data_IF_909037923167
#
_entry.id   IF_909037923167
#
_cell.length_a   1.000
_cell.length_b   1.000
_cell.length_c   1.000
_cell.angle_alpha   90.00
_cell.angle_beta   90.00
_cell.angle_gamma   90.00
#
_symmetry.space_group_name_H-M   'P 1'
#
loop_
_entity.id
_entity.type
_entity.pdbx_description
1 polymer ?
#
# COMPACT_ATOMS: atom_id res chain seq x y z
N UNK A 1 4.29 4.96 -25.76
CA UNK A 1 4.82 5.33 -24.51
C UNK A 1 3.54 4.78 -23.77
N UNK A 2 3.63 3.38 -23.25
CA UNK A 2 2.47 2.36 -22.61
C UNK A 2 2.70 2.98 -21.17
N UNK A 3 2.24 3.65 -20.26
CA UNK A 3 2.19 4.10 -18.77
C UNK A 3 1.45 2.27 -18.18
N UNK A 4 2.26 1.91 -18.00
CA UNK A 4 2.11 0.43 -16.62
C UNK A 4 1.10 1.34 -15.82
N UNK A 5 -0.28 1.11 -16.18
CA UNK A 5 -1.87 1.34 -15.59
C UNK A 5 -0.96 0.55 -14.06
N UNK A 6 -0.81 0.94 -13.41
CA UNK A 6 -0.83 0.88 -11.60
C UNK A 6 -2.32 0.74 -11.50
N UNK A 7 -2.86 -0.34 -10.85
CA UNK A 7 -3.97 -0.58 -10.07
C UNK A 7 -4.44 0.40 -8.82
N UNK A 8 -5.13 1.06 -8.53
CA UNK A 8 -5.25 1.65 -7.39
C UNK A 8 -6.08 0.71 -6.28
N UNK A 9 -6.26 1.38 -5.22
CA UNK A 9 -7.22 1.29 -4.13
C UNK A 9 -7.01 2.31 -3.28
N UNK A 10 -8.65 2.12 -2.36
CA UNK A 10 -8.71 3.51 -1.01
C UNK A 10 -8.77 2.49 -0.03
N UNK A 11 -8.72 2.99 0.68
CA UNK A 11 -9.17 2.51 2.43
C UNK A 11 -8.28 2.54 3.37
N UNK A 12 -9.51 2.35 4.89
CA UNK A 12 -8.37 2.52 5.87
C UNK A 12 -7.51 1.76 6.37
N UNK A 13 -5.85 1.99 6.82
CA UNK A 13 -4.85 1.14 7.34
C UNK A 13 -5.40 0.24 8.49
N UNK A 14 -5.95 -1.05 8.15
CA UNK A 14 -6.00 -1.69 9.69
C UNK A 14 -5.23 -2.19 10.05
N UNK A 15 -4.00 -2.65 9.54
CA UNK A 15 -2.50 -3.43 10.60
C UNK A 15 -0.88 -2.77 9.28
N UNK A 16 -0.46 -2.79 10.27
CA UNK A 16 0.76 -2.24 9.37
C UNK A 16 2.20 -3.49 9.99
N UNK A 17 2.61 -4.16 9.10
CA UNK A 17 3.22 -5.03 9.75
C UNK A 17 4.94 -4.66 9.18
N UNK A 18 5.56 -4.14 10.06
CA UNK A 18 7.11 -3.16 10.10
C UNK A 18 8.17 -4.55 9.41
N UNK A 19 8.48 -5.96 9.73
CA UNK A 19 9.32 -6.57 9.12
C UNK A 19 8.77 -6.95 8.01
N UNK A 20 7.34 -8.20 8.15
CA UNK A 20 7.22 -7.96 6.49
C UNK A 20 6.93 -7.09 5.60
N UNK A 21 7.32 -5.80 5.84
CA UNK A 21 7.03 -4.25 4.83
C UNK A 21 5.96 -4.78 4.08
N UNK A 22 4.34 -4.73 4.88
CA UNK A 22 3.06 -4.65 4.09
C UNK A 22 2.39 -3.66 5.07
N UNK A 23 0.61 -3.79 4.62
CA UNK A 23 -0.11 -2.89 5.10
C UNK A 23 -1.36 -3.86 4.61
N UNK A 24 -2.26 -3.86 5.27
CA UNK A 24 -3.90 -4.34 5.37
C UNK A 24 -4.36 -3.46 5.30
N UNK A 25 -5.51 -3.17 4.43
CA UNK A 25 -6.49 -2.18 4.55
C UNK A 25 -7.93 -2.80 4.80
N UNK A 26 -8.86 -1.88 5.70
CA UNK A 26 -10.07 -2.42 6.46
C UNK A 26 -10.80 -3.65 5.26
N UNK A 27 -10.58 -3.19 3.57
CA UNK A 27 -11.04 -3.89 2.65
C UNK A 27 -10.37 -5.42 2.65
N UNK A 28 -9.73 -6.00 3.02
CA UNK A 28 -9.10 -7.37 4.02
C UNK A 28 -7.70 -7.43 2.91
N UNK A 29 -7.50 -6.80 1.94
CA UNK A 29 -6.60 -6.11 1.08
C UNK A 29 -5.19 -6.37 1.68
N UNK A 30 -4.36 -6.68 1.72
CA UNK A 30 -2.95 -6.88 1.64
C UNK A 30 -2.08 -6.39 0.76
N UNK A 31 -0.87 -5.34 0.94
CA UNK A 31 -0.04 -4.88 -0.26
C UNK A 31 1.25 -4.49 0.31
N UNK A 32 2.59 -5.02 -0.47
CA UNK A 32 3.51 -5.21 -0.11
C UNK A 32 4.43 -4.06 -0.17
N UNK A 33 4.79 -2.94 0.48
CA UNK A 33 5.57 -1.57 0.45
C UNK A 33 7.04 -2.01 0.10
N UNK A 34 7.73 -0.83 -1.01
CA UNK A 34 9.06 -0.94 -1.47
C UNK A 34 9.94 -0.39 -0.40
N UNK A 35 11.19 -0.71 -0.09
CA UNK A 35 12.04 -0.51 0.96
C UNK A 35 12.14 0.75 0.98
N UNK A 36 11.47 1.22 -0.30
CA UNK A 36 11.79 3.39 -0.21
C UNK A 36 10.80 3.97 0.76
N UNK A 37 9.48 3.02 0.73
CA UNK A 37 9.00 3.38 1.93
C UNK A 37 8.96 4.06 3.66
N UNK A 38 8.63 4.88 4.14
CA UNK A 38 8.67 5.08 5.52
C UNK A 38 8.29 4.79 5.99
N UNK A 39 7.78 3.33 6.68
CA UNK A 39 6.72 2.50 6.96
C UNK A 39 6.66 3.10 8.62
N UNK A 40 7.82 3.94 9.35
CA UNK A 40 7.31 4.50 10.66
C UNK A 40 6.28 5.42 10.23
N UNK A 41 6.19 5.84 9.26
CA UNK A 41 5.39 7.04 9.06
C UNK A 41 3.97 6.46 8.96
N UNK A 42 3.40 5.18 8.76
CA UNK A 42 2.53 4.77 8.57
C UNK A 42 1.49 4.11 9.77
N UNK A 43 0.64 4.25 10.21
CA UNK A 43 -0.36 4.36 11.24
C UNK A 43 -1.74 3.69 11.03
N UNK A 44 -2.06 2.88 11.82
CA UNK A 44 -3.27 2.21 11.58
C UNK A 44 -4.69 3.19 11.89
N UNK A 45 -5.64 3.22 11.40
CA UNK A 45 -6.76 4.00 11.11
C UNK A 45 -6.61 5.07 10.64
N UNK A 46 -5.56 5.04 9.83
CA UNK A 46 -5.52 6.24 8.49
C UNK A 46 -5.91 5.77 7.21
N UNK A 47 -6.60 6.91 6.83
CA UNK A 47 -7.06 6.44 5.04
C UNK A 47 -6.03 7.14 4.58
N UNK A 48 -5.65 6.17 3.35
CA UNK A 48 -4.84 5.89 1.98
C UNK A 48 -5.48 5.74 0.87
N UNK A 49 -5.20 6.25 0.47
CA UNK A 49 -5.50 6.24 -1.16
C UNK A 49 -3.58 5.31 -1.85
N UNK A 50 -3.75 4.29 -2.40
CA UNK A 50 -2.35 3.24 -3.30
C UNK A 50 -2.64 3.20 -4.36
N UNK A 51 -1.43 3.31 -5.06
CA UNK A 51 -1.40 2.26 -6.48
C UNK A 51 -0.20 1.68 -6.10
N UNK A 52 -0.62 0.40 -6.66
CA UNK A 52 0.08 -0.92 -6.85
C UNK A 52 0.08 -1.49 -8.49
N UNK A 53 1.45 -2.18 -8.38
CA UNK A 53 1.36 -3.41 -9.26
C UNK A 53 1.24 -4.66 -8.84
N UNK A 54 0.80 -5.64 -9.90
CA UNK A 54 1.08 -7.18 -9.08
C UNK A 54 2.12 -8.17 -9.98
N UNK A 55 3.50 -8.24 -9.28
CA UNK A 55 4.20 -8.86 -9.42
C UNK A 55 4.58 -9.99 -9.07
N UNK A 56 3.95 -10.64 -10.05
CA UNK A 56 4.34 -12.38 -9.19
C UNK A 56 3.08 -12.78 -8.63
N UNK A 57 2.31 -12.18 -8.56
CA UNK A 57 0.95 -12.37 -8.15
C UNK A 57 1.21 -11.57 -6.40
N UNK A 58 2.27 -10.82 -6.18
CA UNK A 58 2.09 -9.71 -4.62
C UNK A 58 1.93 -8.10 -5.75
N UNK A 59 0.53 -7.83 -4.89
CA UNK A 59 0.39 -6.43 -5.41
C UNK A 59 1.07 -5.35 -4.71
N UNK A 60 1.88 -5.00 -5.10
CA UNK A 60 3.53 -4.49 -4.52
C UNK A 60 2.96 -2.54 -4.58
N UNK A 61 3.06 -1.76 -3.76
CA UNK A 61 2.52 -0.24 -4.08
C UNK A 61 3.83 0.30 -4.76
N UNK A 62 3.26 1.20 -5.25
CA UNK A 62 4.36 2.20 -6.57
C UNK A 62 4.20 3.76 -6.21
N UNK A 63 2.68 3.69 -4.97
CA UNK A 63 2.55 5.19 -4.64
C UNK A 63 1.59 4.60 -3.93
N UNK A 64 1.65 5.72 -2.80
CA UNK A 64 1.13 6.04 -1.51
C UNK A 64 0.60 7.53 -1.11
N UNK A 65 -0.70 8.03 -0.49
CA UNK A 65 -0.84 8.71 -0.38
C UNK A 65 -1.84 9.01 1.25
N UNK A 66 -1.39 9.73 2.07
CA UNK A 66 -1.55 9.61 2.72
C UNK A 66 -2.59 10.76 3.40
N UNK A 67 -4.24 10.70 3.51
CA UNK A 67 -5.07 11.85 4.00
C UNK A 67 -4.81 11.90 5.54
N UNK A 68 -4.76 12.85 6.17
CA UNK A 68 -4.75 13.81 7.49
C UNK A 68 -5.90 14.06 8.00
#
# INVERSE_FOLDING_TARGET
MTAFAADDDEGTIATVDREGLTITLDNGNTYKLSGEFDVESLQEGVDVVLAYDTIGGVKTVTDLIIYE
#
